data_IF_490839955737
#
_entry.id   IF_490839955737
#
_cell.length_a   1.000
_cell.length_b   1.000
_cell.length_c   1.000
_cell.angle_alpha   90.00
_cell.angle_beta   90.00
_cell.angle_gamma   90.00
#
_symmetry.space_group_name_H-M   'P 1'
#
loop_
_entity.id
_entity.type
_entity.pdbx_description
1 polymer ?
#
# COMPACT_ATOMS: atom_id res chain seq x y z
N UNK A 1 13.28 1.54 99.13
CA UNK A 1 13.10 0.79 99.46
C UNK A 1 12.44 0.00 97.91
N UNK A 2 12.54 -1.00 97.13
CA UNK A 2 13.69 -2.24 97.92
C UNK A 2 14.50 -2.70 96.97
N UNK A 3 15.39 -3.61 97.50
CA UNK A 3 16.76 -3.78 96.93
C UNK A 3 16.77 -5.59 97.46
N UNK A 4 16.31 -6.25 95.94
CA UNK A 4 16.76 -7.65 96.59
C UNK A 4 16.68 -8.23 94.71
N UNK A 5 18.06 -8.61 94.41
CA UNK A 5 18.51 -9.68 94.83
C UNK A 5 18.79 -11.00 93.97
N UNK A 6 19.60 -10.57 93.32
CA UNK A 6 19.73 -12.17 91.94
C UNK A 6 20.86 -11.95 91.83
N UNK A 7 21.62 -13.48 92.46
CA UNK A 7 22.84 -13.44 92.26
C UNK A 7 23.68 -13.35 91.11
N UNK A 8 25.23 -12.91 91.04
CA UNK A 8 26.04 -13.10 90.17
C UNK A 8 26.65 -14.31 89.82
N UNK A 9 26.70 -15.24 89.09
CA UNK A 9 27.33 -16.35 88.93
C UNK A 9 29.07 -15.59 88.76
N UNK A 10 29.70 -16.60 89.41
CA UNK A 10 31.14 -16.29 89.44
C UNK A 10 31.99 -15.93 88.05
N UNK A 11 32.71 -15.41 87.98
CA UNK A 11 33.88 -15.15 86.98
C UNK A 11 34.89 -15.90 87.00
N UNK A 12 34.92 -17.57 87.33
CA UNK A 12 35.60 -18.13 87.38
C UNK A 12 36.56 -17.81 85.65
N UNK A 13 37.83 -17.14 86.06
CA UNK A 13 38.74 -17.29 85.58
C UNK A 13 39.47 -18.36 85.03
N UNK A 14 39.32 -18.92 83.43
CA UNK A 14 39.62 -19.96 83.25
C UNK A 14 40.58 -18.87 81.75
N UNK A 15 41.49 -18.35 82.51
CA UNK A 15 42.37 -18.62 81.31
C UNK A 15 43.09 -19.69 80.61
N UNK A 16 42.60 -19.92 79.69
CA UNK A 16 42.96 -21.01 78.57
C UNK A 16 44.05 -19.99 78.01
N UNK A 17 45.02 -20.73 78.37
CA UNK A 17 46.46 -20.27 77.47
C UNK A 17 46.49 -20.29 76.18
N UNK A 18 45.57 -20.53 75.17
CA UNK A 18 45.72 -21.43 74.14
C UNK A 18 44.76 -21.40 72.77
N UNK A 19 44.07 -19.85 73.34
CA UNK A 19 42.54 -19.83 72.50
C UNK A 19 42.47 -18.32 71.73
N UNK A 20 43.93 -17.91 71.09
CA UNK A 20 43.99 -17.00 69.64
C UNK A 20 43.15 -17.43 68.77
N UNK A 21 41.74 -17.41 68.95
CA UNK A 21 40.62 -17.47 67.88
C UNK A 21 40.54 -16.31 67.42
N UNK A 22 42.24 -16.41 66.62
CA UNK A 22 41.87 -15.78 64.75
C UNK A 22 41.08 -16.12 64.48
N UNK A 23 39.77 -14.76 63.97
CA UNK A 23 39.28 -15.06 62.96
C UNK A 23 39.61 -15.86 62.00
N UNK A 24 39.70 -17.20 61.84
CA UNK A 24 40.23 -17.49 60.56
C UNK A 24 39.38 -17.45 59.59
N UNK A 25 39.86 -16.25 59.01
CA UNK A 25 38.82 -15.84 57.18
C UNK A 25 39.51 -16.94 56.56
N UNK A 26 39.17 -18.21 56.62
CA UNK A 26 39.38 -19.17 55.89
C UNK A 26 39.42 -19.28 54.63
N UNK A 27 40.59 -19.00 54.12
CA UNK A 27 41.09 -18.53 52.99
C UNK A 27 41.09 -20.23 52.20
N UNK A 28 39.82 -20.02 51.79
CA UNK A 28 39.96 -21.46 50.60
C UNK A 28 40.73 -21.47 49.59
N UNK A 29 42.01 -22.07 49.23
CA UNK A 29 42.87 -21.94 48.27
C UNK A 29 42.19 -22.93 47.60
N UNK A 30 41.16 -24.04 47.30
CA UNK A 30 40.82 -24.49 46.38
C UNK A 30 40.03 -23.85 45.29
N UNK A 31 39.31 -22.96 45.33
CA UNK A 31 38.06 -22.29 44.95
C UNK A 31 38.58 -20.71 45.05
N UNK A 32 39.01 -20.17 44.09
CA UNK A 32 39.57 -18.57 43.62
C UNK A 32 38.28 -18.00 42.79
N UNK A 33 37.63 -17.56 44.42
CA UNK A 33 36.18 -16.83 44.56
C UNK A 33 35.94 -15.46 43.58
N UNK A 34 37.66 -14.19 44.26
CA UNK A 34 37.53 -13.42 43.54
C UNK A 34 37.77 -13.49 41.99
N UNK A 35 38.81 -14.59 41.04
CA UNK A 35 38.86 -15.03 39.89
C UNK A 35 37.18 -15.43 39.24
N UNK A 36 36.53 -15.98 40.07
CA UNK A 36 35.27 -16.34 39.68
C UNK A 36 34.15 -14.90 39.80
N UNK A 37 34.32 -14.08 40.56
CA UNK A 37 33.80 -13.02 40.83
C UNK A 37 34.40 -12.43 39.23
N UNK A 38 35.54 -11.73 39.09
CA UNK A 38 35.84 -11.11 37.81
C UNK A 38 35.38 -12.10 36.55
N UNK A 39 35.47 -13.35 36.65
CA UNK A 39 34.85 -14.08 35.28
C UNK A 39 33.62 -13.95 34.89
N UNK A 40 32.66 -13.59 35.91
CA UNK A 40 31.24 -13.33 35.86
C UNK A 40 30.48 -11.64 35.49
N UNK A 41 31.74 -11.15 36.28
CA UNK A 41 31.30 -9.38 35.58
C UNK A 41 32.11 -9.69 34.19
N UNK A 42 33.49 -9.74 33.63
CA UNK A 42 33.66 -9.85 32.68
C UNK A 42 33.03 -10.70 31.57
N UNK A 43 32.12 -11.77 31.75
CA UNK A 43 31.07 -12.38 31.20
C UNK A 43 29.99 -11.12 30.61
N UNK A 44 29.62 -10.44 31.80
CA UNK A 44 28.35 -9.60 31.70
C UNK A 44 29.12 -8.50 31.37
N UNK A 45 30.24 -8.02 31.18
CA UNK A 45 30.75 -6.47 29.69
C UNK A 45 30.88 -7.24 28.44
N UNK A 46 31.13 -8.17 28.60
CA UNK A 46 31.33 -8.76 27.24
C UNK A 46 30.36 -8.58 26.22
N UNK A 47 29.12 -9.33 27.30
CA UNK A 47 27.66 -9.26 26.29
C UNK A 47 27.20 -8.04 26.77
N UNK A 48 27.39 -6.98 26.99
CA UNK A 48 27.14 -5.93 26.69
C UNK A 48 27.97 -4.62 25.94
N UNK A 49 29.56 -5.27 25.55
CA UNK A 49 30.00 -4.71 23.96
C UNK A 49 29.82 -5.10 23.18
N UNK A 50 29.23 -6.34 23.30
CA UNK A 50 28.69 -7.13 21.72
C UNK A 50 27.05 -6.67 21.34
N UNK A 51 26.33 -6.36 22.64
CA UNK A 51 25.22 -4.97 22.28
C UNK A 51 25.30 -3.83 21.49
N UNK A 52 26.73 -3.16 21.66
CA UNK A 52 27.06 -1.82 21.32
C UNK A 52 27.55 -2.01 20.02
N UNK A 53 28.06 -3.00 19.49
CA UNK A 53 28.77 -3.08 18.57
C UNK A 53 27.82 -3.68 17.64
N UNK A 54 26.79 -4.37 17.76
CA UNK A 54 25.44 -4.70 17.03
C UNK A 54 24.36 -3.28 16.72
N UNK A 55 24.57 -2.25 17.74
CA UNK A 55 23.71 -1.24 17.67
C UNK A 55 24.47 -0.17 17.14
N UNK A 56 25.83 0.43 16.82
CA UNK A 56 26.93 0.68 16.12
C UNK A 56 26.99 0.08 14.64
N UNK A 57 27.04 -0.89 14.64
CA UNK A 57 26.72 -1.55 12.96
C UNK A 57 25.79 -1.34 12.48
N UNK A 58 24.58 -1.20 12.97
CA UNK A 58 23.07 -1.29 12.65
C UNK A 58 22.46 0.08 12.27
N UNK A 59 23.32 1.17 13.33
CA UNK A 59 22.94 2.46 13.30
C UNK A 59 21.89 2.53 14.00
N UNK A 60 21.21 1.15 14.50
CA UNK A 60 19.95 1.29 15.11
C UNK A 60 19.55 1.33 16.82
N UNK A 61 18.77 2.32 17.53
CA UNK A 61 18.68 2.12 18.69
C UNK A 61 18.37 1.34 19.36
N UNK A 62 16.98 0.75 18.96
CA UNK A 62 16.55 -0.86 19.14
C UNK A 62 16.75 -2.15 18.02
N UNK A 63 17.53 -2.99 18.48
CA UNK A 63 17.57 -4.07 17.58
C UNK A 63 17.00 -5.24 17.59
N UNK A 64 17.44 -5.32 18.81
CA UNK A 64 15.97 -6.89 19.36
C UNK A 64 15.08 -6.63 20.67
N UNK A 65 13.87 -7.02 20.53
CA UNK A 65 12.49 -7.56 20.98
C UNK A 65 12.99 -6.94 22.33
N UNK A 66 14.33 -7.69 23.28
CA UNK A 66 14.64 -8.04 24.19
C UNK A 66 14.88 -7.03 25.34
N UNK A 67 15.57 -5.89 24.07
CA UNK A 67 15.81 -4.40 24.89
C UNK A 67 15.00 -3.68 24.96
N UNK A 68 13.86 -3.54 24.21
CA UNK A 68 12.72 -2.88 24.53
C UNK A 68 11.37 -3.21 23.65
N UNK A 69 10.92 -4.38 24.11
CA UNK A 69 9.60 -4.57 23.48
C UNK A 69 8.96 -4.10 22.62
N UNK A 70 8.47 -2.55 23.20
CA UNK A 70 7.16 -1.88 22.89
C UNK A 70 7.90 -1.14 21.97
N UNK A 71 9.05 -0.54 21.47
CA UNK A 71 9.73 0.24 20.93
C UNK A 71 10.12 -0.37 19.71
N UNK A 72 10.07 -1.69 20.24
CA UNK A 72 10.40 -2.52 18.59
C UNK A 72 9.60 -2.96 17.99
N UNK A 73 8.36 -3.38 18.94
CA UNK A 73 6.81 -4.11 18.16
C UNK A 73 6.28 -2.44 17.31
N UNK A 74 6.61 -1.20 17.69
CA UNK A 74 6.03 0.28 17.10
C UNK A 74 7.40 0.64 15.86
N UNK A 75 8.61 -0.03 16.02
CA UNK A 75 9.08 0.18 14.85
C UNK A 75 8.69 -1.19 13.71
N UNK A 76 8.66 -1.79 14.37
CA UNK A 76 8.08 -3.01 13.14
C UNK A 76 6.54 -2.72 12.25
N UNK A 77 5.42 -2.28 13.24
CA UNK A 77 4.90 -1.52 12.44
C UNK A 77 4.63 -0.65 11.53
N UNK A 78 5.65 0.42 11.73
CA UNK A 78 5.99 1.36 11.43
C UNK A 78 6.86 0.99 9.97
N UNK A 79 7.57 -0.02 9.82
CA UNK A 79 8.52 -0.59 8.98
C UNK A 79 7.68 -0.89 7.70
N UNK A 80 6.38 -1.64 8.79
CA UNK A 80 5.81 -2.45 7.61
C UNK A 80 4.76 -1.60 6.78
N UNK A 81 4.36 -0.52 7.94
CA UNK A 81 3.63 0.71 7.03
C UNK A 81 4.18 1.07 6.00
N UNK A 82 5.48 1.50 5.94
CA UNK A 82 6.54 1.62 4.90
C UNK A 82 6.57 1.22 3.55
N UNK A 83 6.61 -0.27 3.97
CA UNK A 83 6.62 -1.37 3.26
C UNK A 83 5.29 -1.62 2.17
N UNK A 84 4.11 -1.52 2.94
CA UNK A 84 2.92 -0.79 2.37
C UNK A 84 2.47 -0.13 1.79
N UNK A 85 3.55 1.22 2.11
CA UNK A 85 2.96 2.62 1.15
C UNK A 85 3.89 2.35 0.06
N UNK A 86 5.42 2.12 -0.04
CA UNK A 86 5.99 1.59 -1.10
C UNK A 86 5.14 1.08 -2.24
N UNK A 87 4.31 -0.33 -1.55
CA UNK A 87 3.96 -1.19 -2.76
C UNK A 87 2.31 -0.15 -3.28
N UNK A 88 1.76 0.43 -2.18
CA UNK A 88 0.92 1.40 -3.02
C UNK A 88 0.83 2.56 -3.75
N UNK A 89 2.60 3.14 -3.62
CA UNK A 89 2.77 3.94 -4.50
C UNK A 89 3.11 3.38 -6.05
N UNK A 90 3.71 2.04 -6.15
CA UNK A 90 3.44 1.02 -7.46
C UNK A 90 2.33 1.17 -8.04
N UNK A 91 1.38 0.45 -7.16
CA UNK A 91 0.04 0.48 -7.50
C UNK A 91 -0.57 1.85 -8.12
N UNK A 92 -0.65 3.15 -7.61
CA UNK A 92 -0.79 3.94 -7.91
C UNK A 92 -0.13 4.39 -9.29
N UNK A 93 1.13 4.44 -9.43
CA UNK A 93 1.60 4.61 -10.51
C UNK A 93 1.20 3.81 -11.88
N UNK A 94 0.88 2.16 -11.35
CA UNK A 94 0.09 1.56 -12.43
C UNK A 94 -0.90 1.67 -12.80
N UNK A 95 -2.19 2.19 -11.91
CA UNK A 95 -3.21 2.91 -12.06
C UNK A 95 -3.41 4.03 -13.07
N UNK A 96 -2.74 4.95 -12.75
CA UNK A 96 -1.65 6.26 -13.43
C UNK A 96 -1.53 5.92 -15.09
N UNK A 97 -0.72 4.91 -15.16
CA UNK A 97 -0.27 4.08 -16.24
C UNK A 97 -1.92 3.80 -17.20
N UNK A 98 -2.46 3.20 -16.22
CA UNK A 98 -3.96 2.90 -16.84
C UNK A 98 -5.17 4.09 -17.22
N UNK A 99 -4.93 5.04 -16.93
CA UNK A 99 -5.67 6.15 -16.91
C UNK A 99 -4.96 6.84 -18.09
N UNK A 100 -3.72 6.73 -18.61
CA UNK A 100 -3.34 7.31 -19.58
C UNK A 100 -3.91 6.74 -20.77
N UNK A 101 -3.79 5.81 -20.88
CA UNK A 101 -3.97 5.02 -21.67
C UNK A 101 -5.77 4.64 -22.28
N UNK A 102 -6.13 4.82 -21.34
CA UNK A 102 -7.75 5.27 -21.42
C UNK A 102 -8.41 6.35 -22.08
N UNK A 103 -7.28 7.28 -21.59
CA UNK A 103 -7.51 8.41 -21.89
C UNK A 103 -6.95 8.98 -23.62
N UNK A 104 -6.10 8.32 -23.79
CA UNK A 104 -4.86 8.55 -25.15
C UNK A 104 -6.23 8.04 -26.38
N UNK A 105 -6.88 6.91 -26.04
CA UNK A 105 -7.79 6.43 -26.53
C UNK A 105 -9.29 7.19 -26.47
N UNK A 106 -9.53 7.65 -25.59
CA UNK A 106 -11.13 8.73 -25.28
C UNK A 106 -10.82 9.49 -26.42
N UNK A 107 -9.58 10.23 -26.13
CA UNK A 107 -9.14 11.47 -27.42
C UNK A 107 -9.13 10.80 -28.72
N UNK A 108 -9.02 9.91 -29.51
CA UNK A 108 -9.04 9.40 -30.47
C UNK A 108 -10.75 9.03 -30.99
N UNK A 109 -11.48 8.25 -29.94
CA UNK A 109 -12.83 8.54 -29.77
C UNK A 109 -13.54 10.18 -30.37
N UNK A 110 -12.82 11.05 -29.63
CA UNK A 110 -13.46 12.25 -29.43
C UNK A 110 -13.63 13.02 -30.83
N UNK A 111 -11.96 12.93 -31.45
CA UNK A 111 -11.91 13.34 -32.58
C UNK A 111 -12.69 12.43 -33.52
N UNK A 112 -13.13 11.57 -33.94
CA UNK A 112 -13.93 10.77 -34.72
C UNK A 112 -15.46 11.52 -34.25
N UNK A 113 -16.15 11.93 -33.21
CA UNK A 113 -16.97 12.34 -32.71
C UNK A 113 -16.99 13.78 -33.15
N UNK A 114 -16.02 14.28 -33.34
CA UNK A 114 -16.21 15.85 -33.97
C UNK A 114 -16.19 16.06 -35.35
N UNK A 115 -15.55 15.07 -36.14
CA UNK A 115 -15.48 14.67 -37.43
C UNK A 115 -17.35 14.34 -37.95
N UNK A 116 -17.46 13.09 -36.91
CA UNK A 116 -19.27 12.77 -37.17
C UNK A 116 -19.93 14.28 -36.89
N UNK A 117 -20.11 15.22 -35.96
CA UNK A 117 -20.83 16.37 -35.98
C UNK A 117 -20.22 17.39 -37.09
N UNK A 118 -19.53 17.40 -37.96
CA UNK A 118 -19.25 18.53 -38.95
C UNK A 118 -19.85 18.06 -40.14
N UNK A 119 -19.73 16.38 -40.31
CA UNK A 119 -20.69 15.72 -41.36
C UNK A 119 -22.17 16.05 -41.50
N UNK A 120 -22.66 15.88 -39.63
CA UNK A 120 -23.94 15.96 -39.59
C UNK A 120 -24.43 17.45 -39.57
N UNK A 121 -23.60 18.27 -39.71
CA UNK A 121 -23.94 20.16 -40.14
C UNK A 121 -24.05 20.00 -41.06
N UNK A 122 -22.70 19.18 -42.34
CA UNK A 122 -22.90 19.63 -43.98
C UNK A 122 -23.56 18.88 -44.27
N UNK A 123 -24.34 17.75 -43.52
CA UNK A 123 -25.47 17.45 -44.42
C UNK A 123 -26.89 17.92 -44.11
N UNK A 124 -26.92 18.64 -42.94
CA UNK A 124 -28.24 19.47 -43.10
C UNK A 124 -28.64 20.57 -43.87
N UNK A 125 -27.81 21.00 -44.33
CA UNK A 125 -27.30 21.88 -45.51
C UNK A 125 -28.54 21.43 -46.79
N UNK A 126 -29.38 22.41 -46.93
CA UNK A 126 -30.77 21.56 -47.78
C UNK A 126 -29.94 21.73 -49.48
N UNK A 127 -28.97 22.28 -50.07
CA UNK A 127 -28.52 22.45 -51.39
C UNK A 127 -27.78 21.26 -51.59
N UNK A 128 -27.68 19.73 -50.56
CA UNK A 128 -26.54 18.61 -51.25
C UNK A 128 -28.46 17.75 -51.83
N UNK A 129 -27.78 16.96 -52.98
CA UNK A 129 -28.53 16.25 -53.55
C UNK A 129 -28.62 14.72 -52.59
N UNK A 130 -29.15 14.06 -52.74
CA UNK A 130 -29.75 12.67 -52.54
C UNK A 130 -29.03 11.72 -52.12
N UNK A 131 -28.15 12.26 -53.51
CA UNK A 131 -26.93 11.25 -53.58
C UNK A 131 -25.27 11.43 -53.22
N UNK A 132 -25.27 12.76 -53.31
CA UNK A 132 -24.17 13.58 -52.10
C UNK A 132 -24.39 12.92 -50.84
N UNK A 133 -25.32 13.26 -49.78
CA UNK A 133 -26.04 12.58 -48.61
C UNK A 133 -25.85 11.00 -48.50
N UNK A 134 -25.85 10.46 -49.78
CA UNK A 134 -25.53 9.43 -49.26
C UNK A 134 -24.23 8.65 -48.95
N UNK A 135 -23.16 9.57 -50.09
CA UNK A 135 -21.48 9.10 -49.57
C UNK A 135 -21.30 9.79 -48.65
N UNK A 136 -21.60 10.98 -48.15
CA UNK A 136 -21.49 11.35 -46.30
C UNK A 136 -22.08 10.09 -44.96
N UNK A 137 -23.00 10.04 -45.66
CA UNK A 137 -23.71 8.17 -44.64
C UNK A 137 -22.59 7.36 -44.83
N UNK A 138 -21.98 6.96 -46.17
CA UNK A 138 -20.93 5.98 -45.93
C UNK A 138 -19.89 6.31 -45.22
N UNK A 139 -19.20 7.55 -45.16
CA UNK A 139 -18.38 8.23 -44.44
C UNK A 139 -18.67 8.12 -43.04
N UNK A 140 -19.91 8.39 -42.63
CA UNK A 140 -20.31 8.33 -40.98
C UNK A 140 -20.24 6.65 -40.76
N UNK A 141 -21.12 6.00 -41.59
CA UNK A 141 -20.68 4.66 -41.02
C UNK A 141 -19.39 3.88 -40.81
N UNK A 142 -18.02 4.29 -41.71
CA UNK A 142 -16.87 3.95 -41.37
C UNK A 142 -16.30 4.56 -40.12
N UNK A 143 -16.73 5.99 -39.88
CA UNK A 143 -16.21 6.50 -38.88
C UNK A 143 -16.69 5.40 -37.38
N UNK A 144 -18.42 5.27 -37.38
CA UNK A 144 -18.98 5.12 -36.43
C UNK A 144 -18.44 3.12 -36.50
N UNK A 145 -17.98 2.46 -37.05
CA UNK A 145 -17.06 0.90 -37.40
C UNK A 145 -15.65 1.40 -36.32
N UNK A 146 -15.31 2.81 -37.11
CA UNK A 146 -14.33 2.62 -37.01
C UNK A 146 -13.73 3.46 -34.55
N UNK A 147 -14.96 3.61 -34.50
CA UNK A 147 -15.22 4.14 -33.05
C UNK A 147 -15.15 2.73 -32.01
N UNK A 148 -16.13 1.90 -32.72
CA UNK A 148 -16.53 0.41 -32.40
C UNK A 148 -15.14 -0.24 -32.39
N UNK A 149 -13.92 -0.13 -33.45
CA UNK A 149 -12.95 -0.57 -33.32
C UNK A 149 -11.87 -0.43 -32.48
N UNK A 150 -11.84 0.73 -32.07
CA UNK A 150 -10.97 1.78 -31.23
C UNK A 150 -11.61 1.01 -29.83
N UNK A 151 -12.99 1.26 -29.58
CA UNK A 151 -13.54 0.78 -28.28
C UNK A 151 -13.39 -0.86 -27.95
N UNK A 152 -12.88 -1.58 -28.78
CA UNK A 152 -12.69 -3.12 -28.37
C UNK A 152 -11.00 -3.72 -28.73
N UNK A 153 -10.44 -2.95 -29.13
CA UNK A 153 -9.04 -2.81 -29.34
C UNK A 153 -7.81 -1.81 -28.36
N UNK A 154 -8.66 -1.15 -27.54
CA UNK A 154 -7.82 -0.62 -26.21
C UNK A 154 -7.85 -1.86 -25.50
N UNK A 155 -6.68 -1.95 -24.87
CA UNK A 155 -6.19 -3.00 -23.51
C UNK A 155 -4.69 -2.51 -22.56
N UNK A 156 -4.98 -2.79 -21.61
CA UNK A 156 -4.04 -2.53 -20.98
C UNK A 156 -3.70 -3.26 -19.86
N UNK A 157 -2.58 -4.54 -20.27
CA UNK A 157 -2.65 -5.53 -19.22
C UNK A 157 -3.86 -6.43 -19.65
N UNK A 158 -4.50 -6.77 -20.28
CA UNK A 158 -5.22 -7.79 -20.64
C UNK A 158 -7.03 -7.27 -20.25
N UNK A 159 -7.00 -5.78 -19.47
CA UNK A 159 -8.17 -5.25 -19.29
C UNK A 159 -8.44 -4.29 -20.23
N UNK A 160 -10.03 -4.57 -20.51
CA UNK A 160 -10.01 -3.38 -21.32
C UNK A 160 -11.21 -2.06 -20.75
N UNK A 161 -10.79 -0.99 -21.03
CA UNK A 161 -11.33 0.16 -20.28
C UNK A 161 -12.46 0.34 -20.77
N UNK A 162 -12.85 0.59 -21.78
CA UNK A 162 -13.93 0.87 -23.04
C UNK A 162 -15.16 0.05 -23.42
N UNK A 163 -15.30 -1.05 -22.74
CA UNK A 163 -15.97 -2.58 -22.86
C UNK A 163 -17.44 -2.04 -22.41
N UNK A 164 -17.41 -1.52 -20.97
CA UNK A 164 -18.42 -1.21 -20.29
C UNK A 164 -18.55 -2.31 -19.33
N UNK A 165 -17.50 -3.14 -18.88
CA UNK A 165 -17.88 -4.15 -17.76
C UNK A 165 -17.21 -3.30 -16.36
N UNK A 166 -16.34 -2.17 -16.25
CA UNK A 166 -16.21 -1.77 -15.25
C UNK A 166 -17.37 -0.50 -15.14
N UNK A 167 -18.15 -0.39 -16.00
CA UNK A 167 -19.24 0.83 -15.60
C UNK A 167 -20.11 1.46 -13.97
N UNK A 168 -20.17 2.36 -14.07
CA UNK A 168 -21.25 2.50 -12.50
C UNK A 168 -22.42 1.18 -12.54
N UNK A 169 -22.61 1.16 -13.71
CA UNK A 169 -24.31 0.33 -13.81
C UNK A 169 -23.71 -0.89 -13.40
N UNK A 170 -22.57 -1.75 -13.96
CA UNK A 170 -22.31 -3.26 -13.83
C UNK A 170 -21.65 -3.26 -12.36
N UNK A 171 -21.88 -2.01 -11.72
CA UNK A 171 -21.12 -2.28 -10.11
C UNK A 171 -19.83 -3.34 -10.06
N UNK A 172 -18.80 -2.71 -10.96
CA UNK A 172 -17.26 -4.07 -11.07
C UNK A 172 -16.44 -3.09 -11.01
N UNK A 173 -16.19 -1.83 -10.34
CA UNK A 173 -15.06 -0.98 -10.82
C UNK A 173 -13.82 -1.36 -10.53
N UNK A 174 -12.35 -0.75 -10.97
CA UNK A 174 -11.29 -1.93 -11.43
C UNK A 174 -10.67 -1.17 -9.71
N UNK A 175 -10.09 -1.98 -8.70
CA UNK A 175 -9.89 -1.95 -7.77
C UNK A 175 -8.48 -1.50 -7.75
N UNK A 176 -8.32 -0.37 -6.89
CA UNK A 176 -6.54 -0.22 -7.23
C UNK A 176 -6.32 -0.17 -5.16
N UNK A 177 -5.37 -1.02 -4.71
CA UNK A 177 -5.60 -0.74 -3.51
C UNK A 177 -4.12 0.61 -3.15
N UNK A 178 -4.67 1.45 -2.28
CA UNK A 178 -4.01 2.74 -2.46
C UNK A 178 -3.38 3.30 -1.00
N UNK A 179 -3.53 2.18 -0.46
CA UNK A 179 -2.95 2.34 1.26
C UNK A 179 -2.50 0.97 1.60
N UNK A 180 -1.71 0.97 2.70
CA UNK A 180 -0.91 -0.02 3.42
C UNK A 180 -2.32 -1.21 4.18
N UNK A 181 -3.33 -0.47 4.80
CA UNK A 181 -4.15 -0.91 5.33
C UNK A 181 -5.48 -1.63 4.89
N UNK A 182 -6.22 -2.43 5.14
CA UNK A 182 -7.21 -2.95 4.61
C UNK A 182 -8.32 -2.05 4.17
N UNK A 183 -9.08 -2.16 3.16
CA UNK A 183 -10.14 -1.33 2.49
C UNK A 183 -9.75 0.08 2.03
N UNK A 184 -8.34 0.16 2.22
CA UNK A 184 -7.72 1.33 1.11
C UNK A 184 -7.22 1.47 0.25
N UNK A 185 -9.15 1.65 -0.39
CA UNK A 185 -8.55 1.47 -2.58
C UNK A 185 -9.68 2.57 -2.90
N UNK A 186 -9.41 2.76 -3.77
CA UNK A 186 -9.95 3.44 -5.35
C UNK A 186 -10.48 2.75 -5.68
N UNK A 187 -11.60 3.29 -6.23
CA UNK A 187 -12.77 2.68 -7.32
C UNK A 187 -13.01 3.24 -8.70
N UNK A 188 -12.51 2.70 -9.75
CA UNK A 188 -12.11 3.72 -10.99
C UNK A 188 -13.90 3.06 -11.93
N UNK A 189 -14.40 3.86 -12.42
CA UNK A 189 -15.65 3.39 -12.81
C UNK A 189 -15.38 3.95 -14.36
N UNK A 190 -15.05 3.03 -15.45
CA UNK A 190 -15.37 3.41 -16.94
C UNK A 190 -16.47 3.51 -17.87
N UNK A 191 -17.05 3.91 -18.21
CA UNK A 191 -18.42 3.81 -18.99
C UNK A 191 -18.10 3.52 -20.21
N UNK A 192 -18.93 2.72 -21.06
CA UNK A 192 -19.22 1.89 -22.39
C UNK A 192 -18.69 3.17 -23.17
N UNK A 193 -17.62 3.06 -24.40
CA UNK A 193 -17.56 3.59 -25.37
C UNK A 193 -17.80 3.39 -26.51
N UNK A 194 -18.30 2.51 -26.77
CA UNK A 194 -18.54 1.55 -27.77
C UNK A 194 -20.11 2.55 -28.82
N UNK A 195 -19.99 2.10 -29.91
CA UNK A 195 -21.22 2.69 -30.83
C UNK A 195 -22.15 2.27 -30.08
N UNK A 196 -22.53 1.50 -29.39
CA UNK A 196 -24.09 1.59 -28.81
C UNK A 196 -24.00 2.00 -27.32
N UNK A 197 -22.67 2.09 -26.91
CA UNK A 197 -22.77 2.77 -25.34
C UNK A 197 -22.64 5.13 -25.78
N UNK A 198 -22.46 4.93 -26.85
CA UNK A 198 -22.68 6.44 -27.15
C UNK A 198 -23.75 6.15 -27.82
N UNK A 199 -24.66 5.73 -27.92
CA UNK A 199 -26.10 5.49 -29.02
C UNK A 199 -26.07 6.08 -30.29
N UNK A 200 -24.87 6.15 -30.98
CA UNK A 200 -24.55 6.00 -32.26
C UNK A 200 -25.21 5.10 -33.30
N UNK A 201 -25.34 4.21 -32.60
CA UNK A 201 -26.37 2.88 -33.23
C UNK A 201 -27.53 2.31 -32.43
N UNK A 202 -29.01 2.33 -32.61
CA UNK A 202 -29.51 2.01 -32.00
C UNK A 202 -30.20 0.63 -32.41
N UNK A 203 -29.87 -0.46 -31.28
CA UNK A 203 -30.20 -2.36 -31.73
C UNK A 203 -29.95 -2.54 -33.21
N UNK A 204 -28.39 -2.28 -33.29
CA UNK A 204 -27.42 -2.31 -34.43
C UNK A 204 -28.07 -2.40 -35.53
N UNK A 205 -28.82 -1.46 -35.70
CA UNK A 205 -28.90 -0.72 -37.31
C UNK A 205 -28.54 0.94 -37.29
N UNK A 206 -27.53 0.88 -37.73
CA UNK A 206 -27.21 2.67 -37.83
C UNK A 206 -28.51 3.24 -38.04
N UNK A 207 -28.57 4.02 -36.34
CA UNK A 207 -29.88 5.85 -37.04
C UNK A 207 -29.59 5.93 -38.40
N UNK A 208 -30.18 5.78 -39.22
CA UNK A 208 -30.55 6.34 -40.78
C UNK A 208 -30.98 7.73 -39.91
N UNK A 209 -30.35 9.00 -40.01
CA UNK A 209 -30.82 10.19 -39.53
C UNK A 209 -32.38 10.50 -40.11
N UNK A 210 -33.33 10.22 -39.65
CA UNK A 210 -34.49 10.57 -40.59
C UNK A 210 -33.99 11.62 -41.42
N UNK A 211 -33.89 11.68 -43.00
CA UNK A 211 -33.87 12.56 -43.98
C UNK A 211 -34.78 13.72 -43.36
N UNK A 212 -34.29 14.96 -43.20
CA UNK A 212 -35.23 16.09 -42.58
C UNK A 212 -36.39 16.46 -43.59
N UNK A 213 -37.39 16.20 -43.04
CA UNK A 213 -38.57 15.84 -43.85
C UNK A 213 -38.86 17.81 -43.94
N UNK A 214 -38.33 18.17 -44.75
CA UNK A 214 -39.12 19.78 -45.53
C UNK A 214 -40.48 19.84 -44.76
N UNK A 215 -41.34 19.91 -43.74
CA UNK A 215 -42.86 20.24 -43.94
C UNK A 215 -42.57 21.99 -44.42
N UNK A 216 -42.56 21.69 -45.72
CA UNK A 216 -42.93 23.53 -46.55
C UNK A 216 -44.50 23.88 -45.78
N UNK A 217 -44.12 25.19 -45.48
CA UNK A 217 -45.05 25.94 -45.05
C UNK A 217 -45.35 26.55 -46.32
#
# INVERSE_FOLDING_TARGET
MENKGGSRPKISARTDPGNIDREVVKMIINHNISALRTNNVLKSVNKELDKTMEKLSTGLRINRAGDDALGFAMSEKMRTQIRGLAQAERNVMDGVSFIQVTEGTLEQVNNILQRLRELSIQTSNGIYSNEDRKLVQLEVDQLIEEVDRIGKSAEFNHIKPLSGDHSKQSNKPIQLQVGPNQNEKLDIFIDSMNATGLQLVANGKNRSYPLPQVRMR
#
